data_IF_240069652622
#
_entry.id   IF_240069652622
#
_cell.length_a   1.000
_cell.length_b   1.000
_cell.length_c   1.000
_cell.angle_alpha   90.00
_cell.angle_beta   90.00
_cell.angle_gamma   90.00
#
_symmetry.space_group_name_H-M   'P 1'
#
loop_
_entity.id
_entity.type
_entity.pdbx_description
1 polymer ?
#
# COMPACT_ATOMS: atom_id res chain seq x y z
N UNK A 1 20.94 0.22 66.79
CA UNK A 1 19.96 -0.13 66.30
C UNK A 1 20.06 0.01 64.62
N UNK A 2 20.56 -0.41 64.25
CA UNK A 2 21.03 -0.26 62.73
C UNK A 2 19.66 -1.00 61.35
N UNK A 3 19.16 -0.83 60.89
CA UNK A 3 17.66 -1.07 60.08
C UNK A 3 18.65 -1.57 58.62
N UNK A 4 19.18 -3.03 58.54
CA UNK A 4 19.13 -3.23 57.46
C UNK A 4 18.79 -3.05 56.62
N UNK A 5 18.89 -2.26 55.83
CA UNK A 5 17.66 -2.10 54.20
C UNK A 5 17.98 -3.03 53.17
N UNK A 6 16.70 -3.64 53.32
CA UNK A 6 16.80 -5.24 52.25
C UNK A 6 16.39 -4.28 51.00
N UNK A 7 17.54 -5.23 49.81
CA UNK A 7 17.46 -4.67 48.46
C UNK A 7 16.08 -4.89 47.72
N UNK A 8 15.41 -4.15 47.20
CA UNK A 8 13.90 -4.61 46.52
C UNK A 8 13.48 -5.49 45.73
N UNK A 9 13.19 -6.21 45.66
CA UNK A 9 12.33 -7.10 44.41
C UNK A 9 12.48 -6.42 43.14
N UNK A 10 13.14 -6.80 42.49
CA UNK A 10 13.18 -6.02 40.91
C UNK A 10 12.71 -7.20 40.11
N UNK A 11 11.17 -6.96 39.90
CA UNK A 11 10.60 -7.69 38.88
C UNK A 11 11.52 -8.32 37.83
N UNK A 12 11.75 -9.20 37.03
CA UNK A 12 12.56 -9.34 36.21
C UNK A 12 11.82 -9.16 35.29
N UNK A 13 12.45 -8.50 34.41
CA UNK A 13 11.97 -7.97 32.93
C UNK A 13 11.84 -9.29 32.31
N UNK A 14 10.91 -10.00 32.23
CA UNK A 14 10.45 -11.51 31.64
C UNK A 14 10.80 -10.83 30.06
N UNK A 15 11.51 -11.97 29.02
CA UNK A 15 12.24 -11.55 27.62
C UNK A 15 10.86 -11.63 27.07
N UNK A 16 10.39 -10.80 26.16
CA UNK A 16 9.47 -10.85 25.47
C UNK A 16 9.64 -12.10 24.43
N UNK A 17 8.80 -13.09 24.38
CA UNK A 17 9.03 -13.98 23.30
C UNK A 17 8.53 -13.71 22.40
N UNK A 18 9.00 -13.26 21.15
CA UNK A 18 8.11 -13.57 20.14
C UNK A 18 7.33 -14.49 19.76
N UNK A 19 6.04 -14.28 19.98
CA UNK A 19 5.25 -15.67 19.73
C UNK A 19 5.37 -16.12 18.28
N UNK A 20 5.42 -17.57 17.94
CA UNK A 20 5.08 -17.63 16.07
C UNK A 20 4.02 -16.50 15.73
N UNK A 21 4.70 -16.05 14.73
CA UNK A 21 3.72 -14.93 13.87
C UNK A 21 2.40 -16.01 13.29
N UNK A 22 1.60 -15.70 14.26
CA UNK A 22 -0.05 -16.45 13.85
C UNK A 22 -0.19 -15.04 12.67
N UNK A 23 0.71 -15.59 11.35
CA UNK A 23 -0.29 -15.31 10.26
C UNK A 23 -1.22 -16.86 10.46
N UNK A 24 -2.15 -16.11 10.90
CA UNK A 24 -3.10 -17.41 11.11
C UNK A 24 -4.17 -16.88 9.81
N UNK A 25 -4.62 -18.27 9.51
CA UNK A 25 -5.71 -18.59 8.37
C UNK A 25 -5.50 -18.25 7.19
N UNK A 26 -5.01 -19.11 5.94
CA UNK A 26 -5.38 -19.08 4.92
C UNK A 26 -6.58 -19.92 4.79
N UNK A 27 -7.71 -18.94 5.79
CA UNK A 27 -9.12 -19.19 5.36
C UNK A 27 -9.24 -18.87 4.19
N UNK A 28 -9.94 -19.94 3.17
CA UNK A 28 -9.76 -20.25 2.16
C UNK A 28 -10.56 -19.35 1.11
N UNK A 29 -9.28 -17.85 1.00
CA UNK A 29 -9.75 -17.07 -0.66
C UNK A 29 -9.93 -18.10 -1.64
N UNK A 30 -11.46 -17.86 -1.42
CA UNK A 30 -11.97 -18.52 -2.64
C UNK A 30 -11.20 -17.75 -3.93
N UNK A 31 -10.67 -18.33 -4.92
CA UNK A 31 -9.74 -17.85 -5.61
C UNK A 31 -10.78 -17.23 -5.85
N UNK A 32 -10.52 -15.53 -6.28
CA UNK A 32 -11.50 -14.92 -7.21
C UNK A 32 -11.34 -15.14 -8.52
N UNK A 33 -12.10 -15.31 -9.41
CA UNK A 33 -11.66 -15.84 -10.79
C UNK A 33 -11.14 -14.66 -11.28
N UNK A 34 -10.01 -14.14 -12.05
CA UNK A 34 -8.78 -13.30 -12.26
C UNK A 34 -9.98 -13.07 -13.57
N UNK A 35 -10.66 -11.57 -13.36
CA UNK A 35 -11.57 -11.22 -14.82
C UNK A 35 -10.37 -10.20 -14.89
N UNK A 36 -9.96 -10.12 -16.11
CA UNK A 36 -9.24 -9.40 -17.43
C UNK A 36 -9.60 -7.69 -17.47
N UNK A 37 -9.79 -7.00 -16.60
CA UNK A 37 -10.89 -5.83 -17.35
C UNK A 37 -9.54 -4.66 -16.30
N UNK A 38 -9.91 -3.22 -17.00
CA UNK A 38 -8.42 -2.23 -17.31
C UNK A 38 -9.20 -1.28 -16.34
N UNK A 39 -10.53 -1.59 -15.60
CA UNK A 39 -11.23 -0.57 -14.88
C UNK A 39 -10.25 -0.04 -13.78
N UNK A 40 -9.61 -0.69 -12.80
CA UNK A 40 -9.04 0.12 -12.09
C UNK A 40 -7.78 0.50 -12.32
N UNK A 41 -7.44 0.66 -13.45
CA UNK A 41 -6.26 1.36 -14.27
C UNK A 41 -6.51 2.08 -14.61
N UNK A 42 -7.71 2.31 -15.05
CA UNK A 42 -8.54 3.43 -16.23
C UNK A 42 -9.06 4.53 -14.82
N UNK A 43 -9.22 3.59 -13.77
CA UNK A 43 -9.54 5.09 -12.56
C UNK A 43 -8.61 5.28 -11.95
N UNK A 44 -7.65 4.78 -11.61
CA UNK A 44 -5.96 5.40 -11.22
C UNK A 44 -5.66 6.16 -12.08
N UNK A 45 -5.85 6.06 -13.35
CA UNK A 45 -5.14 7.32 -14.57
C UNK A 45 -6.47 8.69 -14.18
N UNK A 46 -7.35 8.20 -14.53
CA UNK A 46 -8.83 9.26 -13.90
C UNK A 46 -8.36 10.01 -12.62
N UNK A 47 -8.38 9.55 -11.64
CA UNK A 47 -8.02 10.37 -9.81
C UNK A 47 -6.21 10.70 -10.60
N UNK A 48 -5.41 10.38 -11.01
CA UNK A 48 -4.03 11.31 -11.07
C UNK A 48 -4.61 12.34 -12.14
N UNK A 49 -4.87 12.07 -13.11
CA UNK A 49 -5.33 13.36 -13.97
C UNK A 49 -5.94 14.45 -13.18
N UNK A 50 -6.49 14.40 -12.57
CA UNK A 50 -7.64 15.21 -11.50
C UNK A 50 -6.40 15.83 -10.50
N UNK A 51 -5.87 14.96 -9.91
CA UNK A 51 -4.99 15.23 -9.16
C UNK A 51 -4.15 16.14 -9.80
N UNK A 52 -3.40 16.03 -11.04
CA UNK A 52 -2.60 16.76 -11.46
C UNK A 52 -3.22 18.11 -12.23
N UNK A 53 -4.22 18.34 -12.06
CA UNK A 53 -5.36 19.56 -12.94
C UNK A 53 -4.60 20.37 -13.95
N UNK A 54 -4.07 18.88 -14.37
CA UNK A 54 -3.80 19.52 -15.94
C UNK A 54 -3.63 18.21 -16.43
N UNK A 55 -4.50 17.12 -17.66
CA UNK A 55 -4.10 16.03 -18.58
C UNK A 55 -3.20 15.53 -18.97
N UNK A 56 -3.00 16.68 -19.18
CA UNK A 56 -1.68 16.25 -20.56
C UNK A 56 0.02 15.84 -20.29
N UNK A 57 -0.08 16.68 -18.16
CA UNK A 57 0.70 17.16 -17.51
C UNK A 57 1.54 15.28 -17.18
N UNK A 58 0.59 14.50 -17.65
CA UNK A 58 1.16 12.71 -17.29
C UNK A 58 1.18 11.95 -18.31
N UNK A 59 2.33 11.37 -18.50
CA UNK A 59 2.35 10.14 -19.04
C UNK A 59 2.25 8.85 -18.19
N UNK A 60 1.58 7.99 -19.16
CA UNK A 60 1.09 6.27 -18.45
C UNK A 60 1.70 5.22 -19.01
N UNK A 61 2.40 4.65 -18.79
CA UNK A 61 3.01 2.94 -19.40
C UNK A 61 2.16 2.37 -18.59
N UNK A 62 1.07 1.12 -18.82
CA UNK A 62 0.60 0.02 -18.19
C UNK A 62 1.37 -1.24 -18.75
N UNK A 63 1.61 -1.82 -17.89
CA UNK A 63 2.44 -3.03 -17.70
C UNK A 63 1.96 -4.23 -16.77
N UNK A 64 1.87 -5.37 -18.02
CA UNK A 64 1.17 -6.17 -17.28
C UNK A 64 2.20 -7.52 -16.27
N UNK A 65 2.26 -7.58 -15.50
CA UNK A 65 3.52 -8.11 -14.55
C UNK A 65 3.16 -9.81 -14.69
N UNK A 66 1.92 -10.27 -14.61
CA UNK A 66 1.36 -11.74 -14.23
C UNK A 66 0.37 -11.62 -14.28
N UNK A 67 -0.39 -12.83 -14.57
CA UNK A 67 -2.13 -13.10 -14.67
C UNK A 67 -2.63 -12.28 -13.41
N UNK A 68 -3.74 -11.43 -13.33
CA UNK A 68 -4.13 -11.08 -12.15
C UNK A 68 -3.41 -9.59 -11.21
N UNK A 69 -2.19 -9.44 -12.24
CA UNK A 69 -1.41 -8.38 -11.51
C UNK A 69 -0.91 -7.37 -12.30
N UNK A 70 -0.92 -6.24 -12.74
CA UNK A 70 -0.52 -5.33 -13.53
C UNK A 70 0.48 -4.15 -12.62
N UNK A 71 1.19 -3.09 -13.40
CA UNK A 71 2.24 -1.94 -12.88
C UNK A 71 1.15 -0.50 -13.64
N UNK A 72 0.94 0.57 -13.28
CA UNK A 72 1.19 1.85 -13.88
C UNK A 72 1.90 2.52 -13.45
N UNK A 73 2.90 2.74 -14.24
CA UNK A 73 3.91 4.27 -14.28
C UNK A 73 3.32 5.06 -14.96
N UNK A 74 3.77 6.30 -14.07
CA UNK A 74 3.56 7.49 -13.93
C UNK A 74 4.72 8.53 -14.35
N UNK A 75 5.21 9.28 -15.13
CA UNK A 75 5.70 10.12 -15.08
C UNK A 75 5.37 11.26 -15.17
N UNK A 76 6.18 12.42 -14.47
CA UNK A 76 5.27 13.55 -14.96
C UNK A 76 6.54 14.53 -14.18
N UNK A 77 6.87 16.12 -14.51
CA UNK A 77 7.28 17.20 -14.08
C UNK A 77 7.58 16.94 -12.31
N UNK A 78 8.65 16.95 -11.93
CA UNK A 78 8.80 16.98 -10.42
C UNK A 78 7.86 18.28 -9.58
N UNK A 79 7.22 19.33 -10.22
CA UNK A 79 6.06 20.31 -9.75
C UNK A 79 4.65 19.29 -9.87
N UNK A 80 4.51 18.40 -10.48
CA UNK A 80 3.51 17.47 -10.76
C UNK A 80 3.57 16.67 -9.69
N UNK A 81 4.52 16.06 -9.54
CA UNK A 81 4.93 14.49 -8.54
C UNK A 81 4.98 15.12 -7.15
N UNK A 82 5.02 16.39 -6.79
CA UNK A 82 5.11 16.56 -5.15
C UNK A 82 3.71 16.57 -5.17
N UNK A 83 2.72 17.24 -5.77
CA UNK A 83 1.43 17.25 -5.89
C UNK A 83 0.81 15.79 -5.87
N UNK A 84 1.41 14.93 -6.31
CA UNK A 84 0.89 13.46 -6.62
C UNK A 84 1.29 12.79 -5.28
N UNK A 85 2.52 12.98 -4.93
CA UNK A 85 3.14 12.38 -3.72
C UNK A 85 2.10 13.11 -2.20
N UNK A 86 1.62 14.13 -2.48
CA UNK A 86 1.41 14.89 -1.52
C UNK A 86 2.32 14.81 -0.08
N UNK A 87 1.53 15.60 0.79
CA UNK A 87 2.62 15.90 2.53
C UNK A 87 2.69 14.42 3.07
N UNK A 88 4.00 14.22 3.41
CA UNK A 88 4.42 12.87 3.56
C UNK A 88 4.03 12.02 2.98
N UNK A 89 3.62 12.09 1.40
CA UNK A 89 3.27 10.45 1.15
C UNK A 89 2.10 10.13 1.14
N UNK A 90 1.19 10.83 1.78
CA UNK A 90 -0.28 10.92 2.25
C UNK A 90 -1.45 9.89 1.23
N UNK A 91 -0.88 11.19 0.00
CA UNK A 91 -1.43 11.42 -0.86
C UNK A 91 -2.04 10.07 -1.89
N UNK A 92 -0.94 9.61 -2.30
CA UNK A 92 -0.24 8.56 -2.65
C UNK A 92 -0.04 6.64 -2.50
N UNK A 93 0.14 7.02 -1.01
CA UNK A 93 -0.73 6.19 -0.30
C UNK A 93 -1.92 5.82 0.00
N UNK A 94 -2.62 6.35 0.06
CA UNK A 94 -4.03 6.58 0.51
C UNK A 94 -4.66 6.42 -1.18
N UNK A 95 -4.38 6.35 -2.42
CA UNK A 95 -4.88 6.27 -4.03
C UNK A 95 -4.05 4.82 -4.09
N UNK A 96 -3.05 4.26 -4.22
CA UNK A 96 -2.39 3.19 -3.61
C UNK A 96 -3.33 1.89 -3.20
N UNK A 97 -3.82 2.45 -1.49
CA UNK A 97 -4.68 1.39 -1.23
C UNK A 97 -6.47 1.51 -1.54
N UNK A 98 -6.90 2.73 -1.99
CA UNK A 98 -8.14 2.42 -3.10
C UNK A 98 -7.99 2.01 -4.35
N UNK A 99 -6.72 2.14 -5.13
CA UNK A 99 -7.06 1.36 -6.32
C UNK A 99 -6.54 -0.19 -6.23
N UNK A 100 -5.94 -0.51 -5.03
CA UNK A 100 -5.86 -1.58 -4.32
C UNK A 100 -7.11 -2.35 -3.92
N UNK A 101 -7.84 -1.66 -3.19
CA UNK A 101 -9.63 -2.01 -2.64
C UNK A 101 -10.15 -2.57 -4.12
N UNK A 102 -10.36 -1.45 -5.09
CA UNK A 102 -11.13 -1.41 -6.05
C UNK A 102 -10.68 -2.89 -6.81
N UNK A 103 -9.41 -3.16 -7.26
CA UNK A 103 -9.01 -4.13 -8.28
C UNK A 103 -9.39 -5.39 -7.06
N UNK A 104 -9.12 -5.29 -6.05
CA UNK A 104 -9.34 -6.82 -5.30
C UNK A 104 -10.79 -7.63 -5.53
N UNK A 105 -11.74 -6.56 -6.11
CA UNK A 105 -13.15 -6.98 -6.50
C UNK A 105 -13.38 -8.31 -8.28
N UNK A 106 -12.03 -7.76 -8.88
CA UNK A 106 -11.98 -8.26 -9.68
C UNK A 106 -10.38 -9.77 -9.37
N UNK A 107 -10.09 -9.89 -8.55
CA UNK A 107 -9.29 -11.05 -8.16
C UNK A 107 -7.38 -10.04 -8.41
N UNK A 108 -7.62 -8.81 -9.08
CA UNK A 108 -6.58 -8.36 -9.78
C UNK A 108 -5.33 -7.55 -8.31
N UNK A 109 -4.25 -7.01 -8.38
CA UNK A 109 -3.54 -6.36 -8.04
C UNK A 109 -3.29 -5.40 -9.20
N UNK A 110 -3.26 -3.65 -8.79
CA UNK A 110 -2.63 -2.89 -9.45
C UNK A 110 -1.89 -2.20 -8.86
N UNK A 111 -0.48 -2.10 -8.97
CA UNK A 111 0.67 -1.34 -8.67
C UNK A 111 0.94 0.25 -8.74
N UNK A 112 1.20 1.13 -8.28
CA UNK A 112 1.45 2.39 -9.01
C UNK A 112 2.65 2.85 -8.64
N UNK A 113 3.24 3.29 -9.59
CA UNK A 113 4.74 3.64 -9.62
C UNK A 113 4.67 5.22 -9.62
N UNK A 114 5.12 6.38 -9.74
CA UNK A 114 5.63 7.52 -9.76
C UNK A 114 6.65 8.44 -9.90
N UNK A 115 7.19 8.23 -11.14
CA UNK A 115 8.88 8.67 -11.30
C UNK A 115 8.98 10.33 -11.61
#
# INVERSE_FOLDING_TARGET
MDEKRRPGKRYGSKPFKKGPRRFGSNSGRVRQPVIDTTAPEDLAEYILKVLAKDPDALQFEREQLNPGRSRVNVTCDPLVTGRLIGKDGRTITALRSLIRAAASRYGKRVDIEVS
#
